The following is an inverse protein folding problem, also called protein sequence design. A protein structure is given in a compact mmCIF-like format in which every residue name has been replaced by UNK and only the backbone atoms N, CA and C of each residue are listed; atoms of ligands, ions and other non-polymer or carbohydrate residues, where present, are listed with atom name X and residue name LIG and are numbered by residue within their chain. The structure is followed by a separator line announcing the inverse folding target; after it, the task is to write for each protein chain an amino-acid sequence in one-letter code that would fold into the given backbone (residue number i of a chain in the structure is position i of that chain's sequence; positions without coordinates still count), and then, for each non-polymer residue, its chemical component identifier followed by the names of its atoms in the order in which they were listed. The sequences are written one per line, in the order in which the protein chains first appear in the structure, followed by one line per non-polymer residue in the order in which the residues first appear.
data_IF_875510326574
#
_entry.id   IF_875510326574
#
_cell.length_a   1.000
_cell.length_b   1.000
_cell.length_c   1.000
_cell.angle_alpha   90.00
_cell.angle_beta   90.00
_cell.angle_gamma   90.00
#
_symmetry.space_group_name_H-M   'P 1'
#
loop_
_entity.id
_entity.type
_entity.pdbx_description
1 polymer ?
#
# COMPACT_ATOMS: atom_id res chain seq x y z
N UNK A 1 2.91 16.53 -18.29
CA UNK A 1 2.48 14.83 -18.27
C UNK A 1 3.35 14.26 -19.25
N UNK A 2 4.65 13.88 -18.72
CA UNK A 2 5.65 12.97 -19.34
C UNK A 2 5.24 11.84 -19.93
N UNK A 3 6.29 11.31 -20.96
CA UNK A 3 5.90 10.46 -21.54
C UNK A 3 5.85 9.14 -20.91
N UNK A 4 6.34 8.84 -19.48
CA UNK A 4 6.41 8.00 -18.62
C UNK A 4 4.84 7.48 -17.63
N UNK A 5 4.19 8.91 -17.60
CA UNK A 5 3.07 8.95 -16.80
C UNK A 5 1.95 8.14 -17.53
N UNK A 6 2.17 8.03 -18.77
CA UNK A 6 1.18 7.46 -19.90
C UNK A 6 1.40 5.78 -19.67
N UNK A 7 2.30 5.22 -18.94
CA UNK A 7 2.68 3.86 -18.75
C UNK A 7 2.04 2.50 -17.93
N UNK A 8 2.13 3.27 -16.15
CA UNK A 8 1.13 2.75 -15.74
C UNK A 8 0.40 3.40 -15.11
N UNK A 9 -1.79 2.88 -15.65
CA UNK A 9 -2.74 3.78 -15.05
C UNK A 9 -2.99 2.77 -13.98
N UNK A 10 -2.83 3.32 -12.58
CA UNK A 10 -3.87 2.86 -11.73
C UNK A 10 -5.18 3.41 -11.67
N UNK A 11 -6.41 2.89 -11.69
CA UNK A 11 -7.83 2.99 -11.89
C UNK A 11 -8.00 3.02 -10.39
N UNK A 12 -8.72 4.10 -9.78
CA UNK A 12 -9.27 4.50 -7.95
C UNK A 12 -9.47 3.44 -7.52
N UNK A 13 -9.13 3.10 -6.76
CA UNK A 13 -9.10 2.02 -5.61
C UNK A 13 -10.39 2.14 -4.11
N UNK A 14 -11.56 1.36 -4.56
CA UNK A 14 -12.22 1.22 -3.33
C UNK A 14 -11.04 0.50 -1.72
N UNK A 15 -11.21 0.82 -0.50
CA UNK A 15 -10.36 0.59 0.15
C UNK A 15 -10.79 0.74 1.81
N UNK A 16 -12.44 1.34 1.36
CA UNK A 16 -12.99 1.44 2.81
C UNK A 16 -13.15 0.80 3.86
N UNK A 17 -13.61 -0.59 3.32
CA UNK A 17 -13.58 -1.75 4.04
C UNK A 17 -11.86 -2.13 4.57
N UNK A 18 -11.06 -2.07 3.90
CA UNK A 18 -9.77 -1.70 4.88
C UNK A 18 -9.50 -1.19 5.94
N UNK A 19 -9.45 0.32 4.99
CA UNK A 19 -9.62 1.55 6.12
C UNK A 19 -9.78 1.52 7.15
N UNK A 20 -11.98 1.40 6.86
CA UNK A 20 -12.18 0.71 8.68
C UNK A 20 -11.61 -0.26 9.46
N UNK A 21 -11.56 -1.71 9.12
CA UNK A 21 -10.76 -2.52 9.81
C UNK A 21 -9.63 -2.19 10.42
N UNK A 22 -8.44 -1.47 9.43
CA UNK A 22 -7.51 -1.20 10.22
C UNK A 22 -8.07 -0.11 11.46
N UNK A 23 -8.58 0.89 11.12
CA UNK A 23 -9.01 1.98 12.37
C UNK A 23 -9.61 0.94 13.24
N UNK A 24 -10.48 -0.02 12.95
CA UNK A 24 -11.07 -0.83 14.27
C UNK A 24 -10.00 -1.65 14.77
N UNK A 25 -8.77 -1.99 14.58
CA UNK A 25 -7.81 -2.88 15.14
C UNK A 25 -6.97 -1.51 16.42
N UNK A 26 -6.99 -0.39 16.41
CA UNK A 26 -6.33 0.20 17.38
C UNK A 26 -7.51 1.01 17.77
N UNK A 27 -8.94 1.83 17.22
CA UNK A 27 -9.95 2.43 17.81
C UNK A 27 -10.93 2.00 17.64
N UNK A 28 -11.70 1.17 18.59
CA UNK A 28 -13.10 0.33 18.32
C UNK A 28 -13.81 1.62 18.05
N UNK A 29 -13.98 2.87 19.19
CA UNK A 29 -15.11 3.64 19.13
C UNK A 29 -14.99 4.65 18.07
N UNK A 30 -13.66 4.87 17.41
CA UNK A 30 -13.66 5.79 16.64
C UNK A 30 -14.15 5.38 14.95
N UNK A 31 -15.13 6.00 14.22
CA UNK A 31 -15.62 5.67 13.02
C UNK A 31 -14.99 7.21 12.17
N UNK A 32 -14.98 6.34 10.74
CA UNK A 32 -14.41 7.54 9.65
C UNK A 32 -15.82 7.84 8.68
N UNK A 33 -16.59 9.05 8.32
CA UNK A 33 -17.05 9.20 7.46
C UNK A 33 -16.97 8.86 5.46
N UNK A 34 -17.60 8.86 4.72
CA UNK A 34 -17.31 9.08 3.35
C UNK A 34 -16.20 10.02 2.57
N UNK A 35 -16.49 11.07 3.34
CA UNK A 35 -15.32 11.78 2.86
C UNK A 35 -13.81 11.44 3.45
N UNK A 36 -13.46 11.38 4.21
CA UNK A 36 -12.37 10.66 4.77
C UNK A 36 -11.81 9.61 4.10
N UNK A 37 -12.63 8.77 4.21
CA UNK A 37 -12.51 7.33 3.03
C UNK A 37 -12.03 7.73 1.79
N UNK A 38 -12.85 8.48 1.19
CA UNK A 38 -12.38 8.96 0.08
C UNK A 38 -11.13 9.60 -0.39
N UNK A 39 -10.56 10.46 1.31
CA UNK A 39 -9.21 11.06 1.38
C UNK A 39 -8.07 9.72 1.47
N UNK A 40 -8.16 9.01 2.39
CA UNK A 40 -7.18 7.88 2.44
C UNK A 40 -7.20 6.59 0.88
N UNK A 41 -8.42 6.83 0.36
CA UNK A 41 -8.46 6.24 -1.13
C UNK A 41 -7.79 6.82 -1.94
N UNK A 42 -7.80 8.32 -2.14
CA UNK A 42 -6.89 9.29 -2.68
C UNK A 42 -5.48 8.96 -2.89
N UNK A 43 -5.25 8.79 -0.98
CA UNK A 43 -3.65 8.94 -0.88
C UNK A 43 -3.01 7.52 -1.00
N UNK A 44 -3.92 6.39 -1.08
CA UNK A 44 -3.14 5.12 -1.08
C UNK A 44 -3.33 4.83 -2.94
N UNK A 45 -3.93 5.42 -3.28
CA UNK A 45 -4.33 5.36 -5.03
C UNK A 45 -2.52 6.27 -5.14
N UNK A 46 -2.56 7.46 -4.89
CA UNK A 46 -1.39 8.00 -5.57
C UNK A 46 -0.04 7.53 -4.57
N UNK A 47 0.07 6.60 -3.64
CA UNK A 47 1.13 5.49 -3.26
C UNK A 47 1.52 4.42 -4.11
N UNK A 48 0.60 3.95 -4.26
CA UNK A 48 0.75 3.01 -5.48
C UNK A 48 1.17 3.18 -7.05
N UNK A 49 0.40 3.99 -7.80
CA UNK A 49 0.75 4.92 -8.87
C UNK A 49 2.34 4.94 -8.08
N UNK A 50 2.93 5.66 -7.48
CA UNK A 50 4.30 6.70 -7.46
C UNK A 50 4.98 5.48 -6.85
N UNK A 51 5.20 4.29 -6.42
CA UNK A 51 5.95 3.32 -5.83
C UNK A 51 6.17 2.24 -7.36
N UNK A 52 4.78 1.95 -7.55
CA UNK A 52 4.90 1.06 -8.85
C UNK A 52 5.71 1.76 -10.41
N UNK A 53 5.64 3.26 -10.30
CA UNK A 53 6.43 4.31 -11.21
C UNK A 53 7.67 3.89 -10.92
N UNK A 54 8.43 4.12 -9.84
CA UNK A 54 9.13 4.26 -9.13
C UNK A 54 10.11 3.07 -10.01
N UNK A 55 9.64 1.96 -9.42
CA UNK A 55 10.08 0.38 -9.58
C UNK A 55 10.40 0.50 -11.17
N UNK A 56 9.37 1.06 -12.14
CA UNK A 56 9.49 0.51 -13.41
C UNK A 56 10.34 1.54 -14.41
N UNK A 57 10.51 2.82 -13.68
CA UNK A 57 11.79 3.89 -14.30
C UNK A 57 12.68 3.02 -13.81
N UNK A 58 13.46 2.36 -12.58
CA UNK A 58 14.36 1.58 -12.39
C UNK A 58 14.80 0.40 -12.90
N UNK A 59 13.83 -0.10 -13.90
CA UNK A 59 13.73 -1.26 -14.50
C UNK A 59 13.76 -1.29 -16.24
N UNK A 60 15.58 -1.69 -16.96
CA UNK A 60 15.37 -1.06 -18.40
C UNK A 60 13.91 -2.45 -18.91
N UNK A 61 12.91 -2.21 -19.72
CA UNK A 61 12.73 -3.12 -20.80
C UNK A 61 13.53 -3.84 -21.70
N UNK A 62 13.42 -5.10 -21.83
CA UNK A 62 14.31 -5.71 -22.69
C UNK A 62 13.75 -5.53 -24.53
N UNK A 63 12.45 -4.82 -24.26
CA UNK A 63 11.67 -4.53 -25.31
C UNK A 63 10.84 -3.88 -25.36
N UNK A 64 10.21 -2.59 -26.14
CA UNK A 64 8.61 -2.03 -25.67
C UNK A 64 7.50 -3.28 -25.39
N UNK A 65 7.56 -4.36 -25.94
CA UNK A 65 6.54 -4.95 -25.57
C UNK A 65 6.28 -6.11 -24.37
N UNK A 66 7.77 -6.57 -23.81
CA UNK A 66 8.14 -6.97 -22.82
C UNK A 66 7.44 -6.52 -21.63
N UNK A 67 6.75 -7.21 -20.68
CA UNK A 67 6.38 -6.92 -19.18
C UNK A 67 7.77 -7.15 -18.85
N UNK A 68 8.07 -6.51 -17.34
CA UNK A 68 9.27 -6.29 -16.49
C UNK A 68 8.70 -6.39 -15.51
N UNK A 69 9.78 -7.45 -15.09
CA UNK A 69 9.66 -8.33 -13.65
C UNK A 69 9.81 -7.22 -12.37
N UNK A 70 9.48 -7.20 -11.54
CA UNK A 70 9.47 -6.76 -10.23
C UNK A 70 9.38 -7.37 -9.40
N UNK A 71 10.41 -7.76 -8.89
CA UNK A 71 10.89 -8.33 -7.25
C UNK A 71 10.04 -7.75 -6.07
N UNK A 72 10.05 -8.75 -5.09
CA UNK A 72 10.30 -7.84 -3.81
C UNK A 72 11.23 -7.09 -3.48
N UNK A 73 12.45 -7.23 -3.72
CA UNK A 73 13.60 -6.70 -3.79
C UNK A 73 13.40 -4.92 -4.24
N UNK A 74 12.72 -4.91 -5.36
CA UNK A 74 12.86 -4.05 -6.26
C UNK A 74 11.62 -3.10 -5.37
N UNK A 75 10.67 -3.57 -4.99
CA UNK A 75 9.69 -3.33 -3.69
C UNK A 75 10.27 -2.39 -2.51
N UNK A 76 11.41 -2.73 -1.80
CA UNK A 76 11.84 -2.30 -1.11
C UNK A 76 13.12 -0.86 -1.18
N UNK A 77 13.50 -1.83 -2.74
CA UNK A 77 14.53 -0.20 -3.25
C UNK A 77 13.44 0.75 -3.54
N UNK A 78 12.29 0.64 -3.71
CA UNK A 78 11.53 1.54 -4.40
C UNK A 78 11.02 2.50 -3.06
N UNK A 79 10.59 1.73 -1.90
CA UNK A 79 10.50 2.07 -0.66
C UNK A 79 11.67 3.09 0.11
N UNK A 80 12.67 2.95 -0.16
CA UNK A 80 13.58 3.66 0.45
C UNK A 80 14.38 4.73 -0.62
N UNK A 81 13.78 4.69 -2.07
CA UNK A 81 14.02 6.07 -2.80
C UNK A 81 12.70 7.26 -2.15
N UNK A 82 11.39 6.16 -2.23
CA UNK A 82 10.41 7.33 -2.06
C UNK A 82 9.52 7.49 -1.22
N UNK A 83 9.89 7.12 -0.16
CA UNK A 83 9.84 7.24 1.31
C UNK A 83 10.78 7.85 2.17
N UNK A 84 10.73 8.88 3.24
CA UNK A 84 11.81 9.07 3.62
C UNK A 84 11.96 8.22 5.06
N UNK A 85 13.01 8.35 6.16
CA UNK A 85 13.39 8.62 7.19
C UNK A 85 12.88 7.20 7.92
N UNK A 86 12.01 8.15 9.19
CA UNK A 86 11.50 6.74 9.92
C UNK A 86 10.32 5.92 9.60
N UNK A 87 9.78 6.87 8.82
CA UNK A 87 8.42 5.97 7.83
C UNK A 87 8.99 4.83 6.83
N UNK A 88 9.95 5.18 6.32
CA UNK A 88 10.81 4.42 5.42
C UNK A 88 11.65 3.58 5.88
N UNK A 89 12.17 2.89 6.98
CA UNK A 89 12.59 2.26 7.88
C UNK A 89 11.80 1.39 8.43
N UNK A 90 10.41 1.79 8.66
CA UNK A 90 9.04 1.14 9.25
C UNK A 90 7.95 0.48 8.58
N UNK A 91 8.26 1.21 7.32
CA UNK A 91 7.58 0.51 5.78
C UNK A 91 8.69 -0.60 5.30
N UNK A 92 9.90 -0.83 5.62
CA UNK A 92 10.64 -1.76 4.99
C UNK A 92 10.83 -2.68 6.40
N UNK A 93 11.34 -2.22 7.47
CA UNK A 93 10.78 -3.46 8.67
C UNK A 93 9.43 -4.21 8.21
N UNK A 94 8.24 -3.63 8.07
CA UNK A 94 7.45 -4.61 8.03
C UNK A 94 7.10 -5.50 6.72
N UNK A 95 7.77 -4.94 5.78
CA UNK A 95 7.77 -5.79 4.75
C UNK A 95 7.77 -6.95 5.03
N UNK A 96 9.76 -7.15 5.96
CA UNK A 96 10.11 -8.43 5.66
C UNK A 96 10.20 -9.03 7.17
N UNK A 97 9.01 -8.26 7.49
CA UNK A 97 8.46 -8.95 9.08
C UNK A 97 7.26 -9.90 8.18
N UNK A 98 6.38 -9.51 7.30
CA UNK A 98 5.04 -10.02 7.15
C UNK A 98 5.85 -11.23 6.02
N UNK A 99 6.67 -10.87 5.05
CA UNK A 99 7.08 -11.91 4.46
C UNK A 99 7.58 -13.48 5.10
N UNK A 100 8.80 -12.59 5.96
CA UNK A 100 9.31 -13.82 7.04
C UNK A 100 8.05 -14.91 7.42
N UNK A 101 6.98 -13.97 8.37
CA UNK A 101 5.87 -14.82 8.98
C UNK A 101 5.20 -15.79 7.82
N UNK A 102 4.88 -15.17 6.56
CA UNK A 102 4.25 -16.01 5.84
C UNK A 102 5.08 -17.19 5.09
N UNK A 103 6.52 -17.07 4.66
CA UNK A 103 7.33 -17.93 4.45
C UNK A 103 7.96 -19.15 5.58
N UNK A 104 7.67 -18.77 7.01
CA UNK A 104 7.84 -19.51 8.23
C UNK A 104 6.23 -20.45 8.16
N UNK A 105 5.22 -20.04 7.63
CA UNK A 105 3.98 -21.07 7.83
C UNK A 105 3.85 -22.34 7.20
N UNK A 106 5.06 -23.34 6.74
CA UNK A 106 4.96 -24.14 6.14
C UNK A 106 4.49 -24.26 5.15
N UNK A 107 4.07 -23.61 4.28
CA UNK A 107 3.64 -23.98 2.87
C UNK A 107 4.47 -24.06 1.43
N UNK A 108 4.33 -25.07 1.06
CA UNK A 108 5.73 -25.53 -0.12
C UNK A 108 5.49 -24.26 -1.41
N UNK A 109 6.97 -24.16 -1.17
CA UNK A 109 7.65 -23.35 -2.05
C UNK A 109 7.15 -23.34 -3.91
N UNK A 110 7.04 -24.87 -3.90
CA UNK A 110 6.03 -25.40 -5.09
C UNK A 110 4.55 -24.82 -6.10
N UNK A 111 3.85 -24.18 -4.47
CA UNK A 111 2.14 -23.65 -4.93
C UNK A 111 2.50 -22.42 -4.80
N UNK A 112 3.45 -21.44 -4.75
CA UNK A 112 3.37 -20.17 -4.58
C UNK A 112 3.68 -19.75 -6.07
N UNK A 113 2.23 -19.46 -6.90
CA UNK A 113 2.30 -19.05 -7.68
C UNK A 113 0.83 -17.83 -7.93
N UNK A 114 0.57 -17.05 -8.99
CA UNK A 114 -0.53 -16.71 -9.10
C UNK A 114 -2.00 -17.23 -8.61
N UNK A 115 -2.12 -18.50 -9.81
CA UNK A 115 -2.73 -19.26 -9.06
C UNK A 115 -3.25 -19.57 -7.66
N UNK A 116 -2.47 -19.79 -6.94
CA UNK A 116 -2.54 -19.63 -5.66
C UNK A 116 -3.18 -18.82 -5.03
N UNK A 117 -2.20 -17.62 -5.01
CA UNK A 117 -3.05 -16.00 -4.76
C UNK A 117 -4.66 -16.15 -4.78
N UNK A 118 -5.01 -16.73 -6.37
CA UNK A 118 -6.51 -16.24 -6.51
C UNK A 118 -7.46 -17.79 -5.81
N UNK A 119 -7.00 -18.59 -5.70
CA UNK A 119 -7.63 -19.94 -4.61
C UNK A 119 -7.63 -19.57 -3.12
N UNK A 120 -6.50 -19.17 -2.88
CA UNK A 120 -5.96 -19.25 -1.01
C UNK A 120 -5.38 -17.71 -0.58
N UNK A 121 -6.48 -16.50 -1.08
CA UNK A 121 -5.94 -15.07 -0.98
C UNK A 121 -6.18 -15.16 0.59
N UNK A 122 -7.60 -15.49 1.44
CA UNK A 122 -7.88 -15.47 2.88
C UNK A 122 -7.30 -15.93 3.27
N UNK A 123 -6.34 -17.00 3.56
CA UNK A 123 -5.27 -18.20 4.00
C UNK A 123 -3.81 -17.18 3.78
N UNK A 124 -3.83 -16.85 2.89
CA UNK A 124 -2.38 -15.84 2.55
C UNK A 124 -2.51 -14.64 3.24
N UNK A 125 -3.21 -14.21 3.26
CA UNK A 125 -3.63 -12.74 4.12
C UNK A 125 -3.79 -12.87 5.91
N UNK A 126 -4.21 -14.23 6.31
CA UNK A 126 -4.12 -14.81 7.62
C UNK A 126 -2.92 -15.09 8.13
N UNK A 127 -2.73 -15.82 6.74
CA UNK A 127 -1.25 -16.05 7.21
C UNK A 127 0.04 -15.08 7.52
N UNK A 128 -0.21 -14.21 6.54
CA UNK A 128 0.57 -13.44 6.34
C UNK A 128 0.75 -11.82 8.13
N UNK A 129 -1.12 -11.73 8.80
CA UNK A 129 -0.77 -11.20 10.10
C UNK A 129 -1.49 -9.87 9.17
N UNK A 130 -2.26 -10.10 7.90
CA UNK A 130 -3.08 -8.55 7.15
C UNK A 130 -3.83 -8.58 7.32
N UNK A 131 -4.29 -7.38 7.59
CA UNK A 131 -5.67 -6.95 7.31
C UNK A 131 -6.01 -6.71 5.86
N UNK A 132 -5.51 -5.92 5.14
CA UNK A 132 -5.14 -6.04 3.77
C UNK A 132 -4.90 -7.27 2.92
N UNK A 133 -6.67 -7.38 2.51
CA UNK A 133 -6.19 -8.51 1.06
C UNK A 133 -4.95 -8.88 0.30
N UNK A 134 -4.42 -9.60 0.75
CA UNK A 134 -3.82 -9.89 -0.89
C UNK A 134 -3.84 -9.93 -2.12
N UNK A 135 -5.20 -10.82 -2.00
CA UNK A 135 -5.81 -10.74 -3.37
C UNK A 135 -6.37 -9.85 -3.96
N UNK A 136 -7.09 -8.77 -2.80
CA UNK A 136 -7.43 -7.22 -3.76
C UNK A 136 -6.34 -6.82 -4.18
N UNK A 137 -5.37 -6.64 -3.18
CA UNK A 137 -4.07 -6.11 -3.60
C UNK A 137 -3.26 -6.72 -4.79
N UNK A 138 -3.46 -8.43 -5.67
CA UNK A 138 -3.33 -8.88 -6.34
C UNK A 138 -4.29 -8.32 -7.67
N UNK A 139 -5.28 -8.49 -7.37
CA UNK A 139 -6.18 -7.92 -8.68
C UNK A 139 -6.05 -6.27 -8.89
N UNK A 140 -5.61 -5.44 -8.15
CA UNK A 140 -5.39 -4.02 -8.16
C UNK A 140 -3.92 -4.21 -9.04
N UNK A 141 -3.39 -4.88 -8.70
CA UNK A 141 -1.78 -4.56 -9.63
C UNK A 141 -2.03 -5.06 -11.00
N UNK A 142 -2.52 -6.34 -10.98
CA UNK A 142 -2.86 -6.82 -12.05
C UNK A 142 -3.43 -6.28 -13.38
N UNK A 143 -4.59 -5.71 -12.83
CA UNK A 143 -5.47 -4.93 -13.70
C UNK A 143 -4.78 -3.67 -13.55
N UNK A 144 -3.84 -3.05 -13.13
CA UNK A 144 -3.61 -1.50 -13.43
C UNK A 144 -2.05 -1.24 -13.93
N UNK A 145 -0.99 -2.48 -14.07
CA UNK A 145 -0.02 -2.62 -14.68
C UNK A 145 0.21 -3.41 -16.20
N UNK A 146 -0.29 -2.76 -16.93
CA UNK A 146 0.45 -3.58 -18.16
C UNK A 146 1.45 -3.95 -18.41
N UNK A 147 2.59 -3.16 -17.85
CA UNK A 147 3.59 -3.79 -18.53
C UNK A 147 4.66 -4.14 -17.08
N UNK A 148 4.30 -4.27 -16.07
CA UNK A 148 5.15 -5.14 -14.72
C UNK A 148 4.47 -6.35 -14.48
N UNK A 149 4.80 -7.26 -14.47
CA UNK A 149 4.45 -8.51 -13.75
C UNK A 149 5.11 -9.06 -12.41
N UNK A 150 4.74 -9.22 -11.44
CA UNK A 150 5.00 -8.71 -10.00
C UNK A 150 5.22 -10.53 -9.48
N UNK A 151 6.86 -10.81 -8.65
CA UNK A 151 7.07 -11.79 -7.55
C UNK A 151 5.30 -12.22 -6.83
N UNK A 152 5.60 -13.23 -6.66
CA UNK A 152 4.49 -13.67 -5.51
C UNK A 152 4.45 -13.20 -4.31
N UNK A 153 6.19 -13.00 -3.37
CA UNK A 153 6.21 -12.09 -2.90
C UNK A 153 6.15 -10.48 -2.53
N UNK A 154 5.69 -9.85 -4.04
CA UNK A 154 6.01 -8.52 -4.20
C UNK A 154 4.48 -8.49 -3.34
N UNK A 155 3.35 -9.24 -3.77
CA UNK A 155 1.77 -9.04 -3.49
C UNK A 155 1.46 -8.69 -1.94
N UNK A 156 2.46 -9.55 -1.24
CA UNK A 156 2.32 -9.67 0.19
C UNK A 156 3.17 -8.56 0.79
N UNK A 157 4.27 -7.88 0.12
CA UNK A 157 4.97 -6.78 0.70
C UNK A 157 4.08 -5.39 0.22
N UNK A 158 3.83 -5.51 -0.88
CA UNK A 158 2.94 -4.44 -0.73
C UNK A 158 1.77 -4.04 -0.45
N UNK A 159 0.77 -5.33 -0.05
CA UNK A 159 -0.30 -5.48 1.27
C UNK A 159 0.17 -4.66 2.24
N UNK A 160 1.38 -5.28 2.56
CA UNK A 160 2.36 -4.97 4.14
C UNK A 160 2.15 -3.46 3.91
N UNK A 161 2.52 -2.90 3.17
CA UNK A 161 3.31 -1.18 3.06
C UNK A 161 1.99 -0.61 2.95
N UNK A 162 0.71 -0.96 1.93
CA UNK A 162 -0.50 0.20 2.03
C UNK A 162 -1.33 0.06 3.44
N UNK A 163 -1.14 -1.53 4.02
CA UNK A 163 -1.56 -1.39 5.62
C UNK A 163 -1.04 -0.50 6.70
N UNK A 164 0.24 -0.57 6.37
CA UNK A 164 1.04 0.43 7.04
C UNK A 164 0.96 1.80 7.50
N UNK A 165 1.15 2.23 5.81
CA UNK A 165 1.11 3.57 5.89
C UNK A 165 -0.48 4.04 5.97
N UNK A 166 -1.44 3.22 5.58
CA UNK A 166 -3.14 3.74 5.86
C UNK A 166 -3.06 3.28 7.33
N UNK A 167 -2.48 3.16 8.42
CA UNK A 167 -2.33 3.02 9.99
C UNK A 167 -1.82 4.35 10.32
N UNK A 168 -0.84 4.39 10.04
CA UNK A 168 -0.04 5.59 10.38
C UNK A 168 -0.52 6.70 10.22
N UNK A 169 -1.44 6.71 9.37
CA UNK A 169 -2.18 8.26 8.45
C UNK A 169 -3.53 8.12 9.89
N UNK A 170 -3.83 7.16 9.70
CA UNK A 170 -5.25 6.52 10.60
C UNK A 170 -5.42 6.96 11.89
N UNK A 171 -4.09 6.74 12.59
CA UNK A 171 -3.57 7.16 14.32
C UNK A 171 -3.43 8.60 14.37
N UNK A 172 -2.85 8.89 13.44
CA UNK A 172 -2.63 10.45 13.41
C UNK A 172 -4.22 11.13 13.16
N UNK A 173 -5.04 10.98 12.38
CA UNK A 173 -6.05 11.00 12.05
C UNK A 173 -7.07 11.11 13.43
N UNK A 174 -6.82 10.27 14.15
CA UNK A 174 -7.19 9.21 15.41
C UNK A 174 -6.81 11.18 16.73
N UNK A 175 -5.53 11.29 16.38
CA UNK A 175 -5.03 11.94 17.21
C UNK A 175 -5.76 13.46 17.58
N UNK A 176 -6.16 13.78 15.82
CA UNK A 176 -6.07 14.87 15.52
C UNK A 176 -8.12 14.91 15.84
N UNK A 177 -8.80 13.87 15.61
CA UNK A 177 -10.42 13.47 15.66
C UNK A 177 -10.41 13.57 17.56
N UNK A 178 -9.74 13.23 18.33
CA UNK A 178 -9.80 13.21 19.93
C UNK A 178 -9.51 14.84 20.48
N UNK A 179 -8.20 14.98 19.66
CA UNK A 179 -8.17 16.69 20.32
C UNK A 179 -9.11 17.66 19.67
N UNK A 180 -9.88 17.42 18.89
CA UNK A 180 -11.24 18.37 18.50
C UNK A 180 -11.88 17.39 19.17
N UNK A 181 -12.20 16.85 20.28
CA UNK A 181 -13.26 15.84 20.61
C UNK A 181 -14.30 15.70 19.44
N UNK A 182 -13.88 14.84 18.61
CA UNK A 182 -14.53 14.31 17.64
C UNK A 182 -14.30 13.06 17.62
N UNK A 183 -15.53 11.76 17.10
CA UNK A 183 -16.01 10.64 17.07
C UNK A 183 -15.56 9.73 16.13
N UNK A 184 -15.45 10.79 14.96
CA UNK A 184 -15.39 10.67 13.26
C UNK A 184 -14.50 11.56 12.65
N UNK A 185 -13.84 10.57 12.19
CA UNK A 185 -12.40 11.50 10.90
C UNK A 185 -13.61 11.85 10.09
N UNK A 186 -13.05 12.75 9.58
CA UNK A 186 -13.60 13.33 8.18
C UNK A 186 -12.25 13.51 7.66
N UNK A 187 -12.89 14.28 6.06
CA UNK A 187 -11.56 14.75 5.20
C UNK A 187 -10.53 15.73 6.01
N UNK A 188 -11.19 16.76 6.60
CA UNK A 188 -10.64 17.90 7.21
C UNK A 188 -8.97 17.51 7.86
N UNK A 189 -9.62 16.47 9.03
CA UNK A 189 -8.60 15.35 9.88
C UNK A 189 -7.69 15.08 9.11
N UNK A 190 -8.08 14.01 8.13
CA UNK A 190 -6.70 13.26 6.88
C UNK A 190 -6.25 14.40 6.61
N UNK A 191 -6.66 15.48 6.06
CA UNK A 191 -5.44 16.69 5.74
C UNK A 191 -5.16 17.05 7.08
N UNK A 192 -5.81 17.63 8.29
CA UNK A 192 -4.78 17.69 9.19
C UNK A 192 -3.39 16.79 9.55
N UNK A 193 -3.87 15.55 9.70
CA UNK A 193 -3.09 14.75 9.99
C UNK A 193 -1.85 14.61 8.99
N UNK A 194 -1.85 14.94 7.62
CA UNK A 194 -0.85 14.88 6.59
C UNK A 194 -0.02 15.91 6.67
N UNK A 195 -0.70 17.59 7.26
CA UNK A 195 0.21 18.82 6.85
C UNK A 195 0.71 18.76 8.41
N UNK A 196 0.49 18.44 9.10
CA UNK A 196 1.10 18.29 10.84
C UNK A 196 2.27 17.46 11.18
N UNK A 197 2.56 16.24 10.05
CA UNK A 197 3.35 15.49 10.36
C UNK A 197 4.28 15.59 9.09
N UNK A 198 5.60 15.60 9.16
CA UNK A 198 6.96 16.40 8.39
C UNK A 198 6.91 14.96 7.34
N UNK A 199 6.90 13.73 7.67
CA UNK A 199 7.65 12.90 6.97
C UNK A 199 6.26 12.26 5.87
N UNK A 200 4.95 12.95 6.45
CA UNK A 200 3.63 12.10 5.47
C UNK A 200 3.73 13.47 5.10
N UNK A 201 4.16 14.81 5.05
CA UNK A 201 3.56 15.65 4.02
C UNK A 201 4.46 16.21 2.80
N UNK A 202 6.17 15.42 3.18
CA UNK A 202 6.86 15.06 2.21
C UNK A 202 6.47 14.44 1.41
N UNK A 203 5.90 12.86 1.86
CA UNK A 203 5.94 11.91 0.89
C UNK A 203 4.23 12.30 0.12
N UNK A 204 3.07 13.01 0.93
CA UNK A 204 2.46 13.60 -0.24
C UNK A 204 2.91 14.42 -1.00
N UNK A 205 3.48 15.85 -0.92
CA UNK A 205 3.96 16.60 -1.86
C UNK A 205 4.39 15.94 -2.90
N UNK A 206 5.21 14.79 -2.93
CA UNK A 206 5.78 13.78 -3.74
C UNK A 206 4.87 12.98 -4.38
N UNK A 207 3.74 12.22 -3.90
CA UNK A 207 3.12 11.53 -4.56
C UNK A 207 2.29 12.34 -5.46
N UNK A 208 1.92 13.63 -5.20
CA UNK A 208 1.02 14.73 -5.78
C UNK A 208 2.03 14.74 -7.37
N UNK A 209 2.86 15.46 -6.94
CA UNK A 209 3.50 16.12 -8.27
C UNK A 209 4.63 14.89 -9.71
#
# INVERSE_FOLDING_TARGET
MSQADSVIVVNPQNWDKYTKAVLKSFDEQMDIDQDGCIKINEFLHLVTHSLLLSIYKTKTPINENCKVFASSQDLLDAINRFIRNELAKCGFSQVIRTQRIFQNAKISKSKRDHEFIMNKSDEITKQSGLTFDVGTVFNVLNENSFKLQFEFLFYIGFSSVLEYLSAELLELAVEHATKANKKIINAELVEMAIENDDELKDLFQRIKN
#
